data_IF_835591526931
#
_entry.id   IF_835591526931
#
_cell.length_a   1.000
_cell.length_b   1.000
_cell.length_c   1.000
_cell.angle_alpha   90.00
_cell.angle_beta   90.00
_cell.angle_gamma   90.00
#
_symmetry.space_group_name_H-M   'P 1'
#
loop_
_entity.id
_entity.type
_entity.pdbx_description
1 polymer ?
#
# COMPACT_ATOMS: atom_id res chain seq x y z
N UNK A 1 -25.54 -10.86 5.38
CA UNK A 1 -24.95 -10.75 4.24
C UNK A 1 -25.35 -9.48 4.05
N UNK A 2 -24.41 -8.28 3.75
CA UNK A 2 -24.59 -7.22 3.39
C UNK A 2 -25.16 -6.84 2.14
N UNK A 3 -26.32 -6.02 2.05
CA UNK A 3 -27.05 -5.95 0.84
C UNK A 3 -26.45 -5.27 -0.78
N UNK A 4 -26.34 -5.21 -1.68
CA UNK A 4 -26.07 -5.09 -2.59
C UNK A 4 -25.83 -3.52 -2.90
N UNK A 5 -27.04 -2.98 -2.73
CA UNK A 5 -26.88 -1.00 -2.08
C UNK A 5 -25.78 -1.17 -1.55
N UNK A 6 -26.25 -1.77 -0.41
CA UNK A 6 -25.18 -1.00 0.45
C UNK A 6 -23.58 -0.75 0.60
N UNK A 7 -23.13 -1.97 -0.19
CA UNK A 7 -21.59 -2.43 -1.18
C UNK A 7 -21.64 -0.79 -1.79
N UNK A 8 -22.64 -1.02 -3.02
CA UNK A 8 -22.55 0.02 -4.02
C UNK A 8 -22.41 1.23 -3.00
N UNK A 9 -23.04 1.79 -2.44
CA UNK A 9 -22.54 3.02 -1.82
C UNK A 9 -21.64 3.39 -0.90
N UNK A 10 -21.09 2.28 -0.22
CA UNK A 10 -19.34 2.08 0.41
C UNK A 10 -17.99 2.19 -0.57
N UNK A 11 -18.50 1.54 -1.78
CA UNK A 11 -17.80 2.30 -2.90
C UNK A 11 -17.55 3.71 -3.21
N UNK A 12 -18.63 3.76 -3.41
CA UNK A 12 -19.11 5.73 -3.95
C UNK A 12 -17.88 6.34 -2.79
N UNK A 13 -18.66 5.92 -1.57
CA UNK A 13 -18.15 7.41 -0.62
C UNK A 13 -16.55 6.79 -0.08
N UNK A 14 -16.18 5.60 -0.32
CA UNK A 14 -14.51 5.85 -0.52
C UNK A 14 -13.70 5.90 -1.48
N UNK A 15 -14.25 5.95 -3.05
CA UNK A 15 -13.64 6.77 -3.79
C UNK A 15 -13.75 8.24 -3.87
N UNK A 16 -14.77 8.89 -2.89
CA UNK A 16 -15.35 10.58 -3.29
C UNK A 16 -14.17 10.60 -1.95
N UNK A 17 -13.86 9.69 -0.94
CA UNK A 17 -12.47 10.15 0.27
C UNK A 17 -11.18 9.84 -0.49
N UNK A 18 -11.08 8.89 -1.30
CA UNK A 18 -9.66 9.14 -1.71
C UNK A 18 -9.38 10.23 -2.79
N UNK A 19 -10.21 10.98 -3.56
CA UNK A 19 -10.22 11.97 -4.34
C UNK A 19 -9.31 13.41 -3.31
N UNK A 20 -10.13 13.12 -1.94
CA UNK A 20 -9.91 14.71 -1.58
C UNK A 20 -8.33 14.25 -1.19
N UNK A 21 -8.04 12.66 -0.40
CA UNK A 21 -6.39 13.17 0.38
C UNK A 21 -5.47 12.45 -0.78
N UNK A 22 -6.02 12.24 -2.08
CA UNK A 22 -4.89 11.88 -3.15
C UNK A 22 -3.05 12.46 -2.83
N UNK A 23 -3.27 13.56 -2.92
CA UNK A 23 -1.90 14.53 -2.63
C UNK A 23 -0.92 13.58 -1.04
N UNK A 24 -1.60 13.45 -0.62
CA UNK A 24 -1.49 13.18 1.07
C UNK A 24 -0.88 11.27 0.87
N UNK A 25 -1.49 11.18 -0.29
CA UNK A 25 -1.55 9.25 0.05
C UNK A 25 -0.26 9.44 -1.29
N UNK A 26 -0.29 10.14 -2.01
CA UNK A 26 1.18 9.56 -2.60
C UNK A 26 2.42 9.66 -1.95
N UNK A 27 2.34 11.26 -0.97
CA UNK A 27 3.33 11.08 -0.27
C UNK A 27 4.13 10.25 0.11
N UNK A 28 3.00 10.03 1.13
CA UNK A 28 2.90 8.46 2.07
C UNK A 28 3.16 6.94 1.09
N UNK A 29 3.30 6.79 -0.07
CA UNK A 29 3.13 5.99 -0.74
C UNK A 29 4.81 6.02 -1.16
N UNK A 30 4.92 7.03 -1.95
CA UNK A 30 6.55 7.45 -2.47
C UNK A 30 7.86 7.05 -1.05
N UNK A 31 7.63 7.49 0.61
CA UNK A 31 8.09 7.30 1.39
C UNK A 31 8.33 5.62 1.95
N UNK A 32 6.55 5.22 1.77
CA UNK A 32 6.60 3.70 2.19
C UNK A 32 7.27 2.83 0.92
N UNK A 33 7.21 3.10 -0.40
CA UNK A 33 7.95 2.56 -1.50
C UNK A 33 9.41 2.32 -1.17
N UNK A 34 10.03 3.76 -0.70
CA UNK A 34 11.81 3.90 -0.35
C UNK A 34 12.13 3.01 0.58
N UNK A 35 11.26 2.81 1.81
CA UNK A 35 11.68 2.32 2.89
C UNK A 35 11.54 0.92 2.70
N UNK A 36 10.74 0.09 2.46
CA UNK A 36 10.23 -1.24 1.62
C UNK A 36 11.18 -1.57 1.03
N UNK A 37 11.52 -0.64 -0.27
CA UNK A 37 12.80 -1.20 -1.02
C UNK A 37 14.51 -1.48 -0.60
N UNK A 38 14.20 -0.56 0.94
CA UNK A 38 15.54 -0.51 1.04
C UNK A 38 15.91 -1.82 2.03
N UNK A 39 14.27 -2.00 2.94
CA UNK A 39 13.76 -3.85 3.76
C UNK A 39 14.55 -4.86 2.72
N UNK A 40 13.77 -5.22 1.34
CA UNK A 40 13.89 -6.00 0.75
C UNK A 40 15.09 -5.81 0.35
N UNK A 41 15.65 -5.08 -0.44
CA UNK A 41 17.05 -5.04 -0.81
C UNK A 41 18.24 -5.14 -0.16
N UNK A 42 17.78 -5.25 1.01
CA UNK A 42 19.33 -5.10 2.04
C UNK A 42 18.59 -7.11 2.46
N UNK A 43 17.63 -7.37 2.36
CA UNK A 43 17.20 -9.03 2.70
C UNK A 43 17.70 -9.88 1.66
N UNK A 44 17.45 -9.40 0.40
CA UNK A 44 17.96 -10.07 -0.71
C UNK A 44 19.36 -10.25 -0.76
N UNK A 45 20.42 -9.24 -0.60
CA UNK A 45 21.75 -8.85 -0.95
C UNK A 45 22.12 -9.48 0.55
N UNK A 46 21.90 -9.21 1.76
CA UNK A 46 22.50 -10.21 2.73
C UNK A 46 22.23 -11.63 3.58
N UNK A 47 20.85 -11.65 2.92
CA UNK A 47 20.12 -13.16 4.01
C UNK A 47 20.24 -14.15 2.51
N UNK A 48 20.35 -13.61 1.53
CA UNK A 48 19.54 -14.74 0.33
C UNK A 48 21.36 -14.66 -0.85
N UNK A 49 22.19 -13.81 -0.46
CA UNK A 49 23.34 -13.59 -1.02
C UNK A 49 23.03 -13.15 -2.51
N UNK A 50 22.09 -13.01 -3.03
CA UNK A 50 21.71 -12.37 -4.39
C UNK A 50 23.12 -11.44 -5.23
N UNK A 51 23.30 -11.73 -6.29
CA UNK A 51 23.78 -10.03 -7.08
C UNK A 51 23.01 -9.05 -6.63
N UNK A 52 24.09 -8.05 -6.87
CA UNK A 52 23.62 -6.29 -6.96
C UNK A 52 22.48 -6.18 -7.89
N UNK A 53 22.40 -6.98 -8.84
CA UNK A 53 21.47 -6.60 -9.41
C UNK A 53 20.26 -7.58 -9.35
N UNK A 54 20.02 -8.82 -8.98
CA UNK A 54 18.93 -9.40 -8.91
C UNK A 54 18.08 -9.18 -7.29
N UNK A 55 19.26 -8.24 -6.57
CA UNK A 55 18.87 -7.59 -5.56
C UNK A 55 17.99 -6.41 -5.66
N UNK A 56 18.46 -5.67 -6.53
CA UNK A 56 17.80 -4.39 -7.00
C UNK A 56 16.15 -4.78 -7.40
N UNK A 57 16.27 -6.03 -8.40
CA UNK A 57 15.44 -6.32 -9.31
C UNK A 57 14.10 -7.04 -8.94
N UNK A 58 14.33 -7.75 -7.39
CA UNK A 58 13.75 -8.37 -6.64
C UNK A 58 13.01 -6.91 -6.08
N UNK A 59 13.97 -6.43 -4.90
CA UNK A 59 14.01 -5.65 -3.85
C UNK A 59 12.68 -4.60 -4.22
N UNK A 60 12.91 -4.20 -5.78
CA UNK A 60 11.69 -3.05 -6.93
C UNK A 60 10.58 -4.19 -6.08
N UNK A 61 10.82 -5.41 -6.87
CA UNK A 61 9.37 -6.06 -7.01
C UNK A 61 8.14 -5.94 -6.03
N UNK A 62 9.15 -6.50 -4.96
CA UNK A 62 8.64 -6.76 -3.58
C UNK A 62 7.77 -5.70 -2.61
N UNK A 63 9.03 -4.39 -2.90
CA UNK A 63 8.87 -3.36 -2.72
C UNK A 63 7.32 -2.76 -2.95
N UNK A 64 7.02 -2.53 -4.46
CA UNK A 64 6.19 -2.29 -5.08
C UNK A 64 4.89 -2.98 -4.71
N UNK A 65 4.99 -4.49 -4.33
CA UNK A 65 3.51 -5.06 -3.80
C UNK A 65 3.50 -4.74 -2.19
N UNK A 66 4.26 -4.99 -1.89
CA UNK A 66 4.18 -4.86 -0.16
C UNK A 66 3.74 -3.27 -0.25
N UNK A 67 4.44 -2.29 -0.86
CA UNK A 67 3.63 -0.85 -0.73
C UNK A 67 1.91 -0.58 -0.62
N UNK A 68 1.63 -1.23 -2.50
CA UNK A 68 0.24 -1.35 -2.96
C UNK A 68 -0.47 -2.21 -1.05
N UNK A 69 -0.30 -3.15 -0.68
CA UNK A 69 -1.01 -4.21 0.09
C UNK A 69 -0.87 -3.21 1.61
N UNK A 70 0.09 -2.54 1.76
CA UNK A 70 0.06 -2.02 3.04
C UNK A 70 -0.47 -0.58 3.02
N UNK A 71 -0.62 0.18 1.84
CA UNK A 71 -1.44 1.45 1.82
C UNK A 71 -2.97 0.92 2.22
N UNK A 72 -3.35 -0.18 0.88
CA UNK A 72 -4.86 -0.62 0.74
C UNK A 72 -5.35 -1.12 1.76
N UNK A 73 -4.69 -1.84 3.07
CA UNK A 73 -5.20 -2.10 3.92
C UNK A 73 -5.23 -0.93 5.05
N UNK A 74 -4.48 0.40 5.67
CA UNK A 74 -4.04 1.61 5.92
C UNK A 74 -5.35 2.49 5.61
N UNK A 75 -6.07 2.38 3.81
CA UNK A 75 -6.81 3.20 3.61
C UNK A 75 -8.10 2.39 4.07
N UNK A 76 -8.54 1.09 3.68
CA UNK A 76 -9.49 0.31 4.47
C UNK A 76 -9.54 0.29 6.10
N UNK A 77 -8.71 0.28 6.92
CA UNK A 77 -8.81 0.32 8.04
C UNK A 77 -9.11 1.89 8.40
N UNK A 78 -8.98 3.00 7.89
CA UNK A 78 -9.02 4.23 8.49
C UNK A 78 -10.22 4.93 7.80
N UNK A 79 -11.04 4.22 6.44
CA UNK A 79 -12.38 4.31 6.19
C UNK A 79 -13.39 3.73 7.37
N UNK A 80 -13.27 2.53 7.55
CA UNK A 80 -13.52 1.86 8.45
C UNK A 80 -13.97 2.50 9.84
N UNK A 81 -12.62 2.80 10.44
CA UNK A 81 -12.90 3.47 11.43
C UNK A 81 -12.98 4.87 11.51
N UNK A 82 -13.01 5.40 10.70
CA UNK A 82 -14.04 7.14 10.25
C UNK A 82 -15.44 6.75 10.08
N UNK A 83 -16.14 5.60 9.59
CA UNK A 83 -17.28 5.27 9.46
C UNK A 83 -17.94 4.90 10.81
N UNK A 84 -17.26 4.47 11.56
CA UNK A 84 -17.68 3.45 13.33
C UNK A 84 -17.83 4.93 14.08
N UNK A 85 -17.13 6.56 13.64
CA UNK A 85 -17.15 7.47 14.83
C UNK A 85 -18.26 8.27 13.92
#
# INVERSE_FOLDING_TARGET
MLNLMEQKGFFKDFAKYNRKILKKLLLITLIMLYLTFLITYNHFRNNMNYSIESSWLFGIISALISTVVIIFIFDVAWFTYKKRK
#
